data_IF_372723722966
#
_entry.id   IF_372723722966
#
_cell.length_a   1.000
_cell.length_b   1.000
_cell.length_c   1.000
_cell.angle_alpha   90.00
_cell.angle_beta   90.00
_cell.angle_gamma   90.00
#
_symmetry.space_group_name_H-M   'P 1'
#
loop_
_entity.id
_entity.type
_entity.pdbx_description
1 polymer ?
#
# COMPACT_ATOMS: atom_id res chain seq x y z
N UNK A 1 -49.81 -62.46 -54.07
CA UNK A 1 -49.49 -61.47 -54.69
C UNK A 1 -49.31 -60.46 -53.66
N UNK A 2 -48.08 -60.14 -52.90
CA UNK A 2 -47.89 -59.08 -52.60
C UNK A 2 -46.84 -57.91 -52.97
N UNK A 3 -46.96 -56.76 -53.29
CA UNK A 3 -46.47 -56.01 -54.31
C UNK A 3 -44.99 -55.10 -53.97
N UNK A 4 -44.00 -55.06 -54.70
CA UNK A 4 -42.80 -54.48 -54.04
C UNK A 4 -42.87 -52.86 -53.72
N UNK A 5 -42.14 -52.23 -53.32
CA UNK A 5 -41.49 -51.56 -52.70
C UNK A 5 -40.36 -51.61 -52.18
N UNK A 6 -38.69 -51.54 -52.42
CA UNK A 6 -37.73 -51.96 -52.52
C UNK A 6 -36.91 -50.51 -51.88
N UNK A 7 -37.53 -49.36 -51.27
CA UNK A 7 -36.84 -48.14 -50.53
C UNK A 7 -36.45 -48.40 -48.57
N UNK A 8 -35.63 -48.82 -48.73
CA UNK A 8 -35.02 -49.14 -47.36
C UNK A 8 -34.33 -48.11 -47.18
N UNK A 9 -33.85 -47.03 -46.70
CA UNK A 9 -33.32 -45.42 -46.59
C UNK A 9 -32.33 -45.92 -45.85
N UNK A 10 -32.33 -46.87 -45.13
CA UNK A 10 -31.31 -47.41 -43.94
C UNK A 10 -30.14 -48.13 -44.78
N UNK A 11 -30.03 -49.34 -45.88
CA UNK A 11 -29.90 -50.07 -46.72
C UNK A 11 -29.03 -49.29 -47.44
N UNK A 12 -29.94 -48.35 -48.01
CA UNK A 12 -29.15 -47.07 -49.00
C UNK A 12 -28.01 -46.55 -48.46
N UNK A 13 -28.25 -45.80 -47.74
CA UNK A 13 -27.48 -44.63 -46.69
C UNK A 13 -26.21 -45.92 -46.08
N UNK A 14 -26.37 -47.12 -46.03
CA UNK A 14 -25.86 -48.08 -45.25
C UNK A 14 -24.49 -48.41 -47.19
N UNK A 15 -24.87 -49.34 -47.87
CA UNK A 15 -24.72 -49.03 -49.15
C UNK A 15 -23.23 -47.60 -49.68
N UNK A 16 -23.97 -46.24 -49.37
CA UNK A 16 -23.43 -45.70 -49.32
C UNK A 16 -22.16 -45.18 -48.51
N UNK A 17 -22.20 -45.23 -47.26
CA UNK A 17 -21.22 -45.05 -46.33
C UNK A 17 -20.40 -46.12 -46.98
N UNK A 18 -20.76 -47.62 -46.47
CA UNK A 18 -20.08 -48.87 -46.77
C UNK A 18 -19.29 -48.23 -48.29
N UNK A 19 -19.57 -47.43 -49.39
CA UNK A 19 -18.88 -47.44 -50.65
C UNK A 19 -17.50 -46.07 -50.82
N UNK A 20 -18.54 -44.69 -49.91
CA UNK A 20 -17.48 -43.89 -49.26
C UNK A 20 -16.61 -44.32 -48.58
N UNK A 21 -16.75 -45.37 -47.33
CA UNK A 21 -15.32 -45.40 -46.51
C UNK A 21 -14.52 -46.64 -47.37
N UNK A 22 -14.95 -47.56 -48.77
CA UNK A 22 -13.50 -48.40 -49.00
C UNK A 22 -13.03 -47.10 -50.06
N UNK A 23 -13.90 -46.10 -50.25
CA UNK A 23 -13.22 -45.28 -51.47
C UNK A 23 -12.02 -44.14 -50.71
N UNK A 24 -12.83 -43.93 -48.96
CA UNK A 24 -11.61 -43.15 -48.72
C UNK A 24 -10.60 -43.66 -47.56
N UNK A 25 -10.90 -45.21 -47.81
CA UNK A 25 -9.72 -46.37 -46.63
C UNK A 25 -8.49 -46.01 -48.17
N UNK A 26 -8.94 -46.77 -49.08
CA UNK A 26 -8.15 -46.44 -50.44
C UNK A 26 -7.70 -45.28 -50.81
N UNK A 27 -8.14 -43.88 -50.37
CA UNK A 27 -7.35 -42.99 -50.76
C UNK A 27 -6.58 -42.40 -50.23
N UNK A 28 -6.65 -42.72 -48.41
CA UNK A 28 -5.84 -42.47 -46.85
C UNK A 28 -4.94 -43.44 -47.21
N UNK A 29 -4.48 -44.79 -47.47
CA UNK A 29 -3.82 -45.63 -47.48
C UNK A 29 -3.19 -45.12 -48.75
N UNK A 30 -3.60 -44.96 -49.49
CA UNK A 30 -2.62 -44.38 -50.88
C UNK A 30 -1.69 -42.75 -50.25
N UNK A 31 -2.67 -42.40 -49.78
CA UNK A 31 -2.04 -40.90 -49.59
C UNK A 31 -1.15 -40.82 -48.15
N UNK A 32 -1.26 -42.08 -47.09
CA UNK A 32 -0.28 -41.98 -46.27
C UNK A 32 1.03 -42.81 -46.44
N UNK A 33 1.01 -43.26 -47.60
CA UNK A 33 1.94 -43.48 -48.61
C UNK A 33 3.23 -42.94 -48.97
N UNK A 34 2.04 -41.62 -49.44
CA UNK A 34 3.09 -40.49 -50.27
C UNK A 34 3.85 -39.72 -49.79
N UNK A 35 5.10 -39.49 -49.20
CA UNK A 35 5.76 -38.59 -47.95
C UNK A 35 5.16 -36.81 -48.01
N UNK A 36 4.19 -36.57 -49.19
CA UNK A 36 3.49 -35.30 -49.47
C UNK A 36 2.64 -35.26 -47.95
N UNK A 37 2.15 -36.90 -48.02
CA UNK A 37 0.71 -36.17 -46.39
C UNK A 37 1.44 -35.86 -45.76
N UNK A 38 2.36 -35.37 -45.13
CA UNK A 38 3.07 -35.00 -43.50
C UNK A 38 2.95 -33.63 -44.29
N UNK A 39 3.76 -33.20 -45.28
CA UNK A 39 3.74 -31.92 -45.86
C UNK A 39 2.35 -31.33 -45.83
N UNK A 40 1.50 -31.59 -45.97
CA UNK A 40 0.04 -31.33 -46.69
C UNK A 40 -0.71 -31.19 -45.13
N UNK A 41 -0.19 -32.07 -44.07
CA UNK A 41 -0.98 -31.96 -42.99
C UNK A 41 0.07 -30.69 -42.22
N UNK A 42 1.19 -30.55 -42.44
CA UNK A 42 1.53 -29.18 -42.25
C UNK A 42 1.30 -27.62 -42.19
N UNK A 43 1.24 -27.72 -43.78
CA UNK A 43 0.64 -27.05 -44.26
C UNK A 43 -1.36 -26.87 -43.67
N UNK A 44 -1.64 -27.49 -43.91
CA UNK A 44 -3.16 -27.74 -43.56
C UNK A 44 -3.46 -27.41 -42.25
N UNK A 45 -2.14 -27.54 -40.92
CA UNK A 45 -2.61 -27.25 -39.58
C UNK A 45 -1.60 -25.51 -39.29
N UNK A 46 -1.42 -25.67 -40.19
CA UNK A 46 -0.52 -23.88 -40.27
C UNK A 46 -1.67 -23.25 -40.43
N UNK A 47 -2.55 -23.45 -41.73
CA UNK A 47 -4.01 -22.65 -42.03
C UNK A 47 -4.79 -22.44 -40.86
N UNK A 48 -5.17 -23.93 -40.43
CA UNK A 48 -6.06 -24.32 -39.28
C UNK A 48 -5.49 -22.70 -38.29
N UNK A 49 -4.28 -22.85 -37.69
CA UNK A 49 -3.95 -22.01 -36.63
C UNK A 49 -3.71 -20.41 -37.16
N UNK A 50 -3.15 -20.49 -38.34
CA UNK A 50 -3.82 -18.91 -38.90
C UNK A 50 -4.81 -18.54 -38.84
N UNK A 51 -6.18 -19.19 -39.46
CA UNK A 51 -7.46 -18.89 -39.45
C UNK A 51 -8.19 -18.86 -37.69
N UNK A 52 -7.75 -19.57 -37.06
CA UNK A 52 -7.71 -19.41 -35.66
C UNK A 52 -7.40 -18.35 -34.90
N UNK A 53 -6.03 -17.67 -35.35
CA UNK A 53 -5.86 -16.30 -34.84
C UNK A 53 -6.66 -15.06 -35.46
N UNK A 54 -7.02 -15.22 -36.88
CA UNK A 54 -7.42 -14.30 -37.12
C UNK A 54 -8.85 -14.20 -36.70
N UNK A 55 -9.26 -15.50 -36.34
CA UNK A 55 -11.07 -15.50 -35.88
C UNK A 55 -10.56 -14.79 -34.16
N UNK A 56 -9.69 -14.91 -33.67
CA UNK A 56 -9.28 -14.22 -32.38
C UNK A 56 -8.92 -12.69 -32.33
N UNK A 57 -8.32 -12.54 -33.67
CA UNK A 57 -8.30 -11.06 -33.41
C UNK A 57 -9.62 -10.40 -34.15
N UNK A 58 -10.28 -11.21 -35.04
CA UNK A 58 -11.32 -10.47 -35.53
C UNK A 58 -12.33 -10.30 -34.16
N UNK A 59 -12.95 -11.03 -33.49
CA UNK A 59 -13.31 -11.28 -32.05
C UNK A 59 -12.72 -10.31 -31.24
N UNK A 60 -11.91 -10.20 -31.04
CA UNK A 60 -11.07 -8.71 -30.36
C UNK A 60 -11.43 -7.53 -31.08
N UNK A 61 -11.44 -7.24 -32.43
CA UNK A 61 -11.84 -6.47 -32.74
C UNK A 61 -13.32 -5.85 -32.81
N UNK A 62 -14.32 -6.52 -32.95
CA UNK A 62 -15.93 -6.69 -32.77
C UNK A 62 -15.93 -6.70 -31.37
N UNK A 63 -15.37 -7.55 -30.24
CA UNK A 63 -15.40 -6.84 -28.81
C UNK A 63 -15.08 -4.49 -28.58
N UNK A 64 -13.60 -4.71 -28.97
CA UNK A 64 -13.42 -3.35 -28.94
C UNK A 64 -14.38 -2.36 -29.72
N UNK A 65 -14.81 -2.83 -31.02
CA UNK A 65 -15.84 -2.04 -31.62
C UNK A 65 -17.62 -2.01 -30.87
N UNK A 66 -17.57 -2.95 -29.81
CA UNK A 66 -18.83 -3.38 -29.50
C UNK A 66 -18.61 -2.39 -27.45
N UNK A 67 -17.17 -1.56 -27.20
CA UNK A 67 -16.92 -0.71 -26.47
C UNK A 67 -17.04 -2.34 -25.14
N UNK A 68 -16.92 -3.29 -25.23
CA UNK A 68 -16.90 -4.49 -24.74
C UNK A 68 -15.26 -4.41 -24.54
N UNK A 69 -14.84 -4.39 -23.22
CA UNK A 69 -13.17 -4.47 -23.04
C UNK A 69 -13.09 -6.00 -23.05
N UNK A 70 -11.56 -6.24 -23.69
CA UNK A 70 -11.17 -8.17 -24.14
C UNK A 70 -11.09 -8.55 -22.21
N UNK A 71 -11.26 -9.73 -22.01
CA UNK A 71 -10.43 -10.43 -20.90
C UNK A 71 -8.94 -9.62 -20.60
N UNK A 72 -8.52 -9.81 -21.47
CA UNK A 72 -6.96 -9.35 -21.20
C UNK A 72 -6.89 -8.46 -20.22
N UNK A 73 -7.47 -6.83 -21.51
CA UNK A 73 -7.99 -5.37 -20.31
C UNK A 73 -7.97 -5.54 -19.16
N UNK A 74 -9.29 -6.17 -19.21
CA UNK A 74 -9.45 -6.40 -17.51
C UNK A 74 -8.73 -7.01 -16.57
N UNK A 75 -7.99 -7.99 -16.76
CA UNK A 75 -6.86 -8.75 -16.49
C UNK A 75 -5.64 -7.03 -16.00
N UNK A 76 -5.45 -7.11 -16.95
CA UNK A 76 -4.78 -5.78 -17.16
C UNK A 76 -4.74 -4.45 -16.06
N UNK A 77 -6.30 -4.00 -16.21
CA UNK A 77 -6.66 -3.20 -15.52
C UNK A 77 -6.27 -3.68 -13.52
N UNK A 78 -6.91 -4.52 -13.95
CA UNK A 78 -6.66 -5.26 -11.92
C UNK A 78 -5.87 -5.14 -11.75
N UNK A 79 -4.64 -5.80 -12.08
CA UNK A 79 -3.40 -5.66 -11.97
C UNK A 79 -3.04 -4.29 -11.58
N UNK A 80 -3.37 -3.41 -12.09
CA UNK A 80 -2.93 -2.10 -12.04
C UNK A 80 -3.69 -1.42 -10.48
N UNK A 81 -4.72 -1.91 -10.89
CA UNK A 81 -5.69 -1.61 -9.47
C UNK A 81 -5.33 -2.46 -8.01
N UNK A 82 -4.61 -3.01 -8.61
CA UNK A 82 -3.77 -3.92 -7.31
C UNK A 82 -2.42 -2.95 -7.00
N UNK A 83 -1.72 -2.90 -7.88
CA UNK A 83 -0.48 -1.88 -7.24
C UNK A 83 -1.37 -0.56 -6.85
N UNK A 84 -2.45 0.16 -7.52
CA UNK A 84 -2.82 1.50 -6.75
C UNK A 84 -3.22 1.23 -5.65
N UNK A 85 -3.68 -0.15 -4.96
CA UNK A 85 -4.01 -0.28 -3.71
C UNK A 85 -2.84 -0.20 -2.66
N UNK A 86 -2.26 -1.10 -2.90
CA UNK A 86 -0.55 -1.10 -2.10
C UNK A 86 0.07 0.07 -2.10
N UNK A 87 0.23 1.03 -3.17
CA UNK A 87 0.25 2.75 -2.98
C UNK A 87 -0.18 3.34 -2.49
N UNK A 88 -1.69 3.12 -2.20
CA UNK A 88 -2.84 3.86 -1.22
C UNK A 88 -2.53 3.35 -0.02
N UNK A 89 -2.13 2.16 0.44
CA UNK A 89 -1.84 1.72 1.56
C UNK A 89 -0.79 2.60 2.05
N UNK A 90 0.80 2.42 1.48
CA UNK A 90 1.82 3.08 2.01
C UNK A 90 1.65 4.46 2.15
N UNK A 91 0.60 5.07 1.45
CA UNK A 91 0.54 6.40 1.30
C UNK A 91 -0.41 6.88 2.89
N UNK A 92 -1.41 6.11 3.12
CA UNK A 92 -1.95 5.83 4.67
C UNK A 92 -1.29 5.70 5.76
N UNK A 93 -0.51 4.58 5.44
CA UNK A 93 0.79 4.66 6.97
C UNK A 93 1.50 5.59 6.97
N UNK A 94 2.27 6.29 5.89
CA UNK A 94 2.84 7.31 5.71
C UNK A 94 2.39 9.04 6.63
N UNK A 95 0.49 8.88 6.03
CA UNK A 95 -0.20 10.20 6.91
C UNK A 95 -0.26 9.45 8.09
N UNK A 96 -0.40 8.40 8.81
CA UNK A 96 -0.75 7.98 10.11
C UNK A 96 0.39 8.27 10.88
N UNK A 97 1.60 7.70 10.37
CA UNK A 97 2.79 8.09 10.96
C UNK A 97 3.11 9.42 10.97
N UNK A 98 3.10 10.29 10.02
CA UNK A 98 3.79 11.66 10.20
C UNK A 98 2.45 12.13 11.01
N UNK A 99 0.85 12.47 11.36
CA UNK A 99 -0.12 12.83 11.74
C UNK A 99 -0.04 12.46 13.57
N UNK A 100 1.38 11.34 13.81
CA UNK A 100 1.55 10.64 15.16
C UNK A 100 2.80 11.88 15.53
N UNK A 101 3.82 11.30 14.63
CA UNK A 101 5.09 12.45 14.84
C UNK A 101 4.68 13.83 15.02
N UNK A 102 3.52 14.59 14.45
CA UNK A 102 3.08 15.94 15.00
C UNK A 102 2.30 16.18 15.65
N UNK A 103 1.49 15.26 16.50
CA UNK A 103 1.11 15.07 17.89
C UNK A 103 1.84 15.17 19.26
N UNK A 104 3.27 14.16 18.75
CA UNK A 104 3.95 14.07 19.68
C UNK A 104 4.46 15.46 19.84
N UNK A 105 5.38 15.59 18.64
CA UNK A 105 6.12 17.42 18.43
C UNK A 105 5.20 18.02 19.47
N UNK A 106 3.90 18.93 18.79
CA UNK A 106 3.17 19.20 20.03
C UNK A 106 3.25 19.22 21.14
N UNK A 107 2.97 17.74 21.60
CA UNK A 107 3.17 17.45 23.23
C UNK A 107 4.58 17.85 23.39
N UNK A 108 5.99 17.54 23.30
CA UNK A 108 7.04 18.00 23.09
C UNK A 108 7.30 19.65 23.78
N UNK A 109 6.65 20.36 22.29
CA UNK A 109 6.44 21.63 22.53
C UNK A 109 6.10 22.15 24.15
N UNK A 110 4.45 21.84 23.69
CA UNK A 110 4.32 22.21 25.68
C UNK A 110 4.60 21.66 26.78
N UNK A 111 5.57 20.26 26.71
CA UNK A 111 6.34 20.19 28.02
C UNK A 111 7.92 21.03 27.79
N UNK A 112 8.57 20.74 26.81
CA UNK A 112 9.20 22.27 27.05
C UNK A 112 9.18 23.76 27.55
N UNK A 113 7.85 24.35 26.69
CA UNK A 113 7.32 25.25 27.66
C UNK A 113 7.21 25.43 29.10
N UNK A 114 6.79 24.06 29.03
CA UNK A 114 6.22 24.03 31.00
C UNK A 114 7.82 24.08 31.70
N UNK A 115 8.70 23.11 30.85
CA UNK A 115 9.74 23.17 31.79
C UNK A 115 10.84 24.38 31.68
N UNK A 116 10.55 25.25 30.78
CA UNK A 116 11.21 26.80 30.45
C UNK A 116 10.29 27.75 31.75
N UNK A 117 9.16 27.20 31.83
CA UNK A 117 8.43 28.09 33.07
C UNK A 117 9.07 27.86 34.38
N UNK A 118 8.80 26.45 34.91
CA UNK A 118 9.58 26.12 35.90
C UNK A 118 10.91 26.07 35.81
N UNK A 119 11.60 26.13 35.61
CA UNK A 119 13.14 26.66 35.61
C UNK A 119 13.42 28.05 35.67
N UNK A 120 12.32 29.08 34.92
CA UNK A 120 12.69 30.14 35.62
C UNK A 120 12.05 30.67 36.75
N UNK A 121 10.81 30.14 36.79
CA UNK A 121 10.71 30.40 38.20
C UNK A 121 11.35 29.87 39.68
N UNK A 122 12.12 28.53 39.10
CA UNK A 122 13.48 28.36 39.93
C UNK A 122 14.68 29.35 39.96
N UNK A 123 14.84 29.87 39.01
CA UNK A 123 16.10 31.03 38.91
C UNK A 123 15.25 31.96 39.81
N UNK A 124 14.29 32.65 40.04
CA UNK A 124 13.69 33.20 40.77
C UNK A 124 13.60 33.09 42.16
N UNK A 125 13.59 31.85 42.62
CA UNK A 125 14.02 31.72 43.86
C UNK A 125 15.08 31.36 44.48
N UNK A 126 16.51 30.93 43.25
CA UNK A 126 17.34 31.22 44.08
C UNK A 126 18.07 32.31 44.12
N UNK A 127 17.89 33.58 43.25
CA UNK A 127 18.08 34.63 43.04
C UNK A 127 17.65 35.50 44.64
N UNK A 128 16.06 35.02 45.34
CA UNK A 128 15.79 34.98 46.26
C UNK A 128 16.63 34.32 47.46
N UNK A 129 16.91 33.69 47.28
CA UNK A 129 17.72 32.64 48.47
C UNK A 129 19.14 33.11 48.19
N UNK A 130 19.62 33.87 47.60
CA UNK A 130 21.25 34.30 47.30
C UNK A 130 20.65 35.88 48.50
N UNK A 131 19.85 36.99 47.90
CA UNK A 131 19.74 38.24 48.43
C UNK A 131 19.15 38.02 50.07
N UNK A 132 18.70 36.86 50.65
CA UNK A 132 18.56 36.38 52.34
C UNK A 132 19.87 36.26 52.68
N UNK A 133 20.79 34.72 52.02
CA UNK A 133 21.94 34.83 52.31
C UNK A 133 23.02 35.80 52.60
N UNK A 134 22.98 36.83 51.31
CA UNK A 134 23.73 38.08 51.38
C UNK A 134 23.15 38.89 53.10
N UNK A 135 21.90 38.88 53.01
CA UNK A 135 21.22 39.78 54.22
C UNK A 135 21.71 39.23 55.50
N UNK A 136 21.06 37.98 55.60
CA UNK A 136 22.09 37.38 56.73
C UNK A 136 23.35 37.51 57.03
N UNK A 137 24.84 37.05 56.53
CA UNK A 137 25.80 37.74 55.89
C UNK A 137 26.24 38.91 56.25
N UNK A 138 25.15 39.93 56.20
CA UNK A 138 25.27 41.46 57.05
C UNK A 138 25.00 41.41 58.22
N UNK A 139 23.99 40.55 58.45
CA UNK A 139 23.33 41.12 59.68
C UNK A 139 24.15 40.40 60.55
N UNK A 140 24.84 39.36 60.96
CA UNK A 140 25.97 39.05 61.79
C UNK A 140 27.38 39.69 62.01
N UNK A 141 27.59 41.22 61.04
CA UNK A 141 28.24 41.78 61.58
C UNK A 141 28.10 42.94 62.50
N UNK A 142 26.89 43.15 62.63
CA UNK A 142 26.15 44.67 63.61
C UNK A 142 25.60 43.87 64.98
N UNK A 143 25.67 42.89 65.61
CA UNK A 143 25.35 42.87 66.93
C UNK A 143 26.66 42.20 67.47
N UNK A 144 27.40 42.34 68.35
CA UNK A 144 27.04 43.73 69.32
C UNK A 144 27.56 44.85 69.60
N UNK A 145 26.89 46.50 69.71
CA UNK A 145 27.85 46.99 70.16
C UNK A 145 26.51 48.11 70.71
N UNK A 146 25.07 47.61 71.37
CA UNK A 146 24.18 48.81 71.73
C UNK A 146 23.29 47.82 72.60
N UNK A 147 23.75 47.18 73.51
CA UNK A 147 23.08 46.98 74.36
C UNK A 147 23.71 47.26 75.43
N UNK A 148 24.64 48.55 75.91
CA UNK A 148 24.99 48.65 76.90
C UNK A 148 25.42 50.35 77.27
N UNK A 149 24.52 51.06 77.07
CA UNK A 149 24.55 52.45 77.77
C UNK A 149 23.45 53.07 77.99
N UNK A 150 22.46 52.12 79.08
CA UNK A 150 21.92 52.74 80.46
C UNK A 150 21.70 51.73 81.00
N UNK A 151 22.68 52.12 82.44
CA UNK A 151 22.70 51.75 83.99
C UNK A 151 23.90 52.19 84.48
N UNK A 152 24.14 52.94 85.29
CA UNK A 152 25.59 53.68 86.29
C UNK A 152 26.30 55.11 85.97
N UNK A 153 25.01 56.28 86.06
CA UNK A 153 26.03 57.07 87.08
C UNK A 153 24.91 58.27 87.06
N UNK A 154 23.73 57.82 87.94
CA UNK A 154 23.96 59.25 89.53
C UNK A 154 25.07 59.18 90.26
N UNK A 155 25.13 60.48 91.14
CA UNK A 155 26.41 60.63 91.76
C UNK A 155 27.05 61.36 91.55
N UNK A 156 27.88 62.60 92.26
CA UNK A 156 28.46 63.70 92.24
C UNK A 156 28.42 64.21 91.51
N UNK A 157 27.80 66.13 91.46
CA UNK A 157 27.99 66.78 92.32
C UNK A 157 29.21 67.43 92.85
N UNK A 158 29.32 68.41 92.99
CA UNK A 158 30.36 69.55 93.35
C UNK A 158 31.83 69.79 92.91
N UNK A 159 32.14 70.42 91.86
CA UNK A 159 32.88 72.09 92.28
C UNK A 159 33.31 72.47 91.65
N UNK A 160 33.24 73.91 91.38
CA UNK A 160 33.92 75.03 91.42
C UNK A 160 34.12 75.13 89.70
#
# INVERSE_FOLDING_TARGET
MNNKMPFDPFAMWKDMYDKTESHWSKAVDESMRKEDFSEWMGQFLSMYLQYQNMIKQSTENYLEQANMPSRADISNLASLIVNLEAKVDDLEEMIEEDLAHQINNLNVTREVNRLKTDVKNLDKKLDEVIILLKESTTREVISPVVAEAAVTKEVAQEEK
#
